data_IF_273589056311
#
_entry.id   IF_273589056311
#
_cell.length_a   1.000
_cell.length_b   1.000
_cell.length_c   1.000
_cell.angle_alpha   90.00
_cell.angle_beta   90.00
_cell.angle_gamma   90.00
#
_symmetry.space_group_name_H-M   'P 1'
#
loop_
_entity.id
_entity.type
_entity.pdbx_description
1 polymer ?
#
# COMPACT_ATOMS: atom_id res chain seq x y z
N UNK A 1 9.71 -9.58 22.05
CA UNK A 1 11.08 -9.08 21.22
C UNK A 1 10.21 -8.06 20.57
N UNK A 2 9.69 -7.25 20.59
CA UNK A 2 9.01 -6.15 19.29
C UNK A 2 9.19 -4.82 19.93
N UNK A 3 9.99 -4.36 20.53
CA UNK A 3 10.41 -3.05 21.13
C UNK A 3 10.93 -2.22 20.44
N UNK A 4 11.71 -2.66 19.05
CA UNK A 4 12.19 -1.71 18.71
C UNK A 4 11.07 -0.95 18.00
N UNK A 5 10.20 -1.79 17.29
CA UNK A 5 9.25 -1.03 16.21
C UNK A 5 8.17 -0.32 16.60
N UNK A 6 7.76 -0.62 17.90
CA UNK A 6 6.81 -0.35 18.84
C UNK A 6 7.29 1.16 19.20
N UNK A 7 8.83 1.38 19.41
CA UNK A 7 9.26 2.74 19.85
C UNK A 7 9.33 3.39 18.91
N UNK A 8 10.39 2.86 17.28
CA UNK A 8 10.22 3.84 16.14
C UNK A 8 9.18 4.28 15.67
N UNK A 9 7.50 3.82 16.15
CA UNK A 9 6.63 4.38 15.85
C UNK A 9 6.29 5.28 17.23
N UNK A 10 6.65 5.07 18.15
CA UNK A 10 6.34 5.99 19.62
C UNK A 10 7.23 6.83 19.57
N UNK A 11 8.14 7.16 18.31
CA UNK A 11 9.13 7.97 18.29
C UNK A 11 8.32 9.19 17.02
N UNK A 12 8.06 8.59 16.00
CA UNK A 12 7.45 9.25 15.17
C UNK A 12 6.15 9.95 15.63
N UNK A 13 5.71 9.32 16.63
CA UNK A 13 4.72 10.19 17.10
C UNK A 13 4.80 11.16 18.16
N UNK A 14 5.88 10.90 18.82
CA UNK A 14 6.46 11.40 19.87
C UNK A 14 7.24 13.36 18.68
N UNK A 15 7.43 12.82 17.97
CA UNK A 15 7.86 14.12 16.82
C UNK A 15 7.29 15.10 16.32
N UNK A 16 5.82 14.06 15.72
CA UNK A 16 4.63 14.86 15.87
C UNK A 16 3.87 15.66 16.72
N UNK A 17 4.44 15.30 17.80
CA UNK A 17 3.94 16.00 19.72
C UNK A 17 4.89 17.20 20.24
N UNK A 18 6.01 17.84 18.73
CA UNK A 18 6.38 18.81 19.26
C UNK A 18 5.26 19.89 19.46
N UNK A 19 5.16 20.59 20.59
CA UNK A 19 4.48 21.33 20.74
C UNK A 19 4.47 22.75 20.84
N UNK A 20 4.78 23.46 19.33
CA UNK A 20 5.50 24.40 18.69
C UNK A 20 3.88 24.70 17.95
N UNK A 21 3.46 23.46 17.53
CA UNK A 21 2.51 23.93 16.35
C UNK A 21 1.01 23.21 16.86
N UNK A 22 0.03 24.69 17.09
CA UNK A 22 -0.94 24.71 17.39
C UNK A 22 -2.09 23.49 17.52
N UNK A 23 -2.17 23.04 18.56
CA UNK A 23 -3.53 22.03 18.66
C UNK A 23 -4.96 21.92 18.06
N UNK A 24 -4.91 21.48 17.13
CA UNK A 24 -6.47 21.46 16.55
C UNK A 24 -7.51 21.38 17.69
N UNK A 25 -8.03 22.28 18.30
CA UNK A 25 -9.33 21.76 18.95
C UNK A 25 -10.62 20.74 18.44
N UNK A 26 -10.83 20.17 19.12
CA UNK A 26 -11.53 18.90 18.87
C UNK A 26 -12.47 19.17 17.83
N UNK A 27 -13.42 19.02 17.15
CA UNK A 27 -14.48 19.64 16.30
C UNK A 27 -15.72 19.22 17.15
N UNK A 28 -16.43 20.07 17.41
CA UNK A 28 -18.00 19.32 18.01
C UNK A 28 -18.25 18.40 16.64
N UNK A 29 -19.12 17.62 17.15
CA UNK A 29 -19.99 17.05 16.13
C UNK A 29 -20.60 17.32 15.35
N UNK A 30 -20.43 17.21 13.50
CA UNK A 30 -20.75 17.73 12.67
C UNK A 30 -20.10 18.25 11.51
N UNK A 31 -19.61 17.98 10.57
CA UNK A 31 -19.30 18.03 9.02
C UNK A 31 -17.91 18.00 9.91
N UNK A 32 -16.91 17.28 9.36
CA UNK A 32 -15.16 17.17 8.82
C UNK A 32 -15.51 18.54 7.79
N UNK A 33 -14.44 19.76 7.94
CA UNK A 33 -14.23 20.88 7.06
C UNK A 33 -13.47 20.21 6.27
N UNK A 34 -14.71 19.86 4.91
CA UNK A 34 -14.05 19.37 4.15
C UNK A 34 -13.45 20.33 2.95
N UNK A 35 -13.57 21.69 3.41
CA UNK A 35 -13.16 22.86 2.58
C UNK A 35 -11.79 23.24 2.96
N UNK A 36 -11.79 23.12 3.77
CA UNK A 36 -10.19 23.42 4.40
C UNK A 36 -9.69 22.28 4.56
N UNK A 37 -9.71 21.13 4.39
CA UNK A 37 -8.98 19.53 3.70
C UNK A 37 -8.59 19.62 2.23
N UNK A 38 -9.77 19.82 1.77
CA UNK A 38 -9.47 20.09 0.31
C UNK A 38 -8.09 21.28 -0.06
N UNK A 39 -8.43 22.73 0.38
CA UNK A 39 -7.63 23.63 0.68
C UNK A 39 -6.13 23.22 0.78
N UNK A 40 -6.23 22.53 1.79
CA UNK A 40 -4.88 21.86 2.40
C UNK A 40 -4.17 20.87 1.05
N UNK A 41 -5.31 20.12 0.39
CA UNK A 41 -4.49 18.89 -0.54
C UNK A 41 -4.28 19.71 -1.88
N UNK A 42 -5.01 20.65 -2.05
CA UNK A 42 -4.80 21.95 -3.32
C UNK A 42 -3.35 22.36 -3.09
N UNK A 43 -2.62 22.99 -1.89
CA UNK A 43 -1.16 23.43 -1.53
C UNK A 43 -0.61 22.23 -1.76
N UNK A 44 -0.64 21.46 -1.61
CA UNK A 44 0.92 20.34 -2.02
C UNK A 44 0.41 19.88 -3.20
N UNK A 45 -0.28 20.53 -4.08
CA UNK A 45 -0.06 20.05 -5.68
C UNK A 45 0.13 20.96 -6.18
N UNK A 46 1.26 20.80 -7.30
CA UNK A 46 2.07 21.90 -8.45
C UNK A 46 0.76 22.84 -9.19
N UNK A 47 0.45 24.10 -8.71
CA UNK A 47 0.25 24.68 -8.88
C UNK A 47 0.64 25.32 -11.09
N UNK A 48 1.41 24.80 -11.48
CA UNK A 48 1.77 24.77 -12.50
C UNK A 48 2.15 23.37 -13.35
N UNK A 49 1.60 23.79 -14.63
CA UNK A 49 1.80 22.31 -15.89
C UNK A 49 3.36 22.22 -15.74
N UNK A 50 4.07 22.86 -15.47
CA UNK A 50 6.34 22.71 -15.30
C UNK A 50 6.54 21.75 -13.71
N UNK A 51 5.76 22.16 -12.84
CA UNK A 51 6.15 21.15 -11.58
C UNK A 51 6.76 20.06 -11.61
N UNK A 52 7.62 19.80 -10.83
CA UNK A 52 7.63 17.95 -10.86
C UNK A 52 6.64 17.45 -9.92
N UNK A 53 6.08 16.03 -10.28
CA UNK A 53 5.44 15.76 -9.18
C UNK A 53 6.30 15.50 -7.58
N UNK A 54 5.91 15.66 -6.66
CA UNK A 54 7.12 15.86 -5.19
C UNK A 54 6.39 14.55 -4.17
N UNK A 55 5.43 13.80 -4.76
CA UNK A 55 4.99 12.67 -4.22
C UNK A 55 5.05 11.57 -4.81
N UNK A 56 5.69 10.75 -3.89
CA UNK A 56 5.87 9.14 -4.47
C UNK A 56 5.41 8.51 -3.50
N UNK A 57 4.53 7.20 -3.99
CA UNK A 57 3.66 6.36 -2.86
C UNK A 57 4.18 5.02 -2.69
N UNK A 58 4.57 4.65 -1.70
CA UNK A 58 5.38 3.60 -0.92
C UNK A 58 4.39 2.72 -0.53
N UNK A 59 4.04 1.67 -0.99
CA UNK A 59 3.02 1.00 -0.82
C UNK A 59 3.45 -1.33 -0.47
N UNK A 60 3.42 -0.91 0.37
CA UNK A 60 4.00 -2.12 1.58
C UNK A 60 2.79 -3.16 1.34
N UNK A 61 2.63 -4.21 0.96
CA UNK A 61 1.94 -5.57 1.30
C UNK A 61 0.92 -5.38 0.49
N UNK A 62 0.14 -6.42 0.54
CA UNK A 62 -1.75 -6.10 0.39
C UNK A 62 -2.60 -5.42 0.94
N UNK A 63 -1.97 -5.32 2.55
CA UNK A 63 -2.86 -3.93 3.08
C UNK A 63 -2.83 -2.61 2.57
N UNK A 64 -1.43 -2.58 2.45
CA UNK A 64 -0.89 -0.86 1.27
C UNK A 64 -1.80 -1.15 -0.10
N UNK A 65 -2.39 -1.89 -0.26
CA UNK A 65 -2.74 -1.79 -1.90
C UNK A 65 -4.22 -1.24 -1.78
N UNK A 66 -4.90 -1.93 -0.46
CA UNK A 66 -5.88 -1.78 -0.20
C UNK A 66 -6.33 -0.06 0.65
N UNK A 67 -5.26 0.56 1.12
CA UNK A 67 -5.65 1.66 1.88
C UNK A 67 -4.97 2.25 0.18
N UNK A 68 -4.28 2.78 -0.58
CA UNK A 68 -3.82 3.14 -1.45
C UNK A 68 -5.07 3.09 -2.41
N UNK A 69 -5.86 1.88 -3.02
CA UNK A 69 -7.10 2.42 -3.54
C UNK A 69 -8.37 2.74 -3.15
N UNK A 70 -8.42 3.00 -2.06
CA UNK A 70 -9.41 3.45 -1.03
C UNK A 70 -9.03 5.30 -1.22
N UNK A 71 -7.70 5.71 -0.64
CA UNK A 71 -6.91 6.50 -1.20
C UNK A 71 -7.43 7.35 -1.95
N UNK A 72 -7.10 6.76 -3.50
CA UNK A 72 -7.15 7.36 -4.96
C UNK A 72 -8.58 7.54 -5.21
N UNK A 73 -9.31 6.25 -4.60
CA UNK A 73 -10.89 6.42 -4.92
C UNK A 73 -11.19 7.72 -4.72
N UNK A 74 -11.35 7.87 -3.16
CA UNK A 74 -11.53 8.96 -2.66
C UNK A 74 -11.28 10.21 -2.97
N UNK A 75 -10.24 10.76 -3.02
CA UNK A 75 -9.57 11.60 -3.22
C UNK A 75 -10.34 11.91 -5.09
N UNK A 76 -10.66 11.08 -6.18
CA UNK A 76 -10.97 10.92 -7.58
C UNK A 76 -12.39 11.67 -7.52
N UNK A 77 -13.26 11.49 -5.98
CA UNK A 77 -14.62 11.35 -5.72
C UNK A 77 -14.76 12.80 -5.24
N UNK A 78 -13.49 13.93 -4.64
CA UNK A 78 -13.36 15.26 -4.18
C UNK A 78 -12.63 16.12 -4.99
N UNK A 79 -11.70 15.84 -5.69
CA UNK A 79 -10.79 16.43 -6.70
C UNK A 79 -11.55 16.33 -8.33
N UNK A 80 -11.49 17.65 -8.88
CA UNK A 80 -11.70 17.52 -10.74
C UNK A 80 -10.43 16.91 -10.74
N UNK A 81 -9.35 17.23 -10.02
CA UNK A 81 -8.24 16.59 -11.20
C UNK A 81 -7.28 15.21 -10.48
N UNK A 82 -7.08 14.22 -11.12
CA UNK A 82 -5.92 13.52 -10.18
C UNK A 82 -4.67 13.66 -9.54
N UNK A 83 -4.22 12.74 -8.85
CA UNK A 83 -3.36 13.25 -8.16
C UNK A 83 -2.28 13.47 -8.54
N UNK A 84 -1.24 14.12 -9.06
CA UNK A 84 0.13 14.76 -9.48
C UNK A 84 1.12 13.61 -8.89
N UNK A 85 1.36 12.18 -8.82
CA UNK A 85 2.49 11.37 -8.58
C UNK A 85 3.35 10.86 -9.06
N UNK A 86 4.24 11.24 -8.65
CA UNK A 86 5.83 11.16 -9.21
C UNK A 86 6.02 9.81 -9.79
N UNK A 87 5.83 9.09 -8.75
CA UNK A 87 5.52 7.29 -8.97
C UNK A 87 4.85 6.20 -8.45
N UNK A 88 4.67 5.47 -8.27
CA UNK A 88 4.41 4.02 -7.22
C UNK A 88 5.34 3.54 -6.94
N UNK A 89 6.19 2.60 -5.66
CA UNK A 89 6.46 1.67 -5.10
C UNK A 89 5.83 0.98 -4.85
N UNK A 90 5.73 -0.42 -5.27
CA UNK A 90 5.56 -1.56 -4.67
C UNK A 90 6.29 -2.29 -3.73
N UNK A 91 6.28 -3.24 -2.90
CA UNK A 91 6.87 -3.66 -2.04
C UNK A 91 6.26 -4.95 -1.74
N UNK A 92 6.74 -5.96 -1.91
CA UNK A 92 5.84 -7.02 -1.66
C UNK A 92 4.09 -7.24 -2.04
N UNK A 93 3.98 -6.84 -3.11
CA UNK A 93 2.81 -6.89 -3.57
C UNK A 93 2.73 -6.01 -4.98
N UNK A 94 1.51 -6.34 -5.83
CA UNK A 94 0.55 -6.85 -5.46
C UNK A 94 0.22 -8.34 -5.65
N UNK A 95 -0.05 -9.01 -4.51
CA UNK A 95 -0.53 -10.91 -4.81
C UNK A 95 -1.91 -11.07 -5.23
N UNK A 96 -2.46 -12.01 -5.86
CA UNK A 96 -3.64 -12.27 -6.22
C UNK A 96 -4.73 -13.02 -5.25
N UNK A 97 -3.52 -13.33 -3.64
CA UNK A 97 -4.39 -14.06 -2.77
C UNK A 97 -5.22 -15.55 -3.26
N UNK A 98 -5.02 -16.02 -4.53
CA UNK A 98 -5.55 -17.30 -4.85
C UNK A 98 -5.34 -18.29 -3.96
N UNK A 99 -3.98 -18.10 -2.98
CA UNK A 99 -3.50 -19.34 -2.46
C UNK A 99 -4.22 -18.70 -0.89
N UNK A 100 -5.80 -20.01 -0.47
CA UNK A 100 -5.97 -20.04 0.72
C UNK A 100 -5.15 -19.65 2.06
N UNK A 101 -4.02 -20.95 2.37
CA UNK A 101 -3.53 -20.90 3.06
C UNK A 101 -2.46 -20.27 3.32
N UNK A 102 -1.90 -19.18 2.53
CA UNK A 102 -0.69 -18.09 2.41
C UNK A 102 -2.22 -16.78 2.83
N UNK A 103 -2.88 -16.80 2.57
CA UNK A 103 -4.24 -15.49 2.88
C UNK A 103 -4.26 -16.36 3.98
N UNK A 104 -4.49 -17.58 4.73
CA UNK A 104 -5.12 -17.78 6.09
C UNK A 104 -3.66 -17.46 7.17
N UNK A 105 -2.32 -18.13 6.98
CA UNK A 105 -1.29 -17.66 7.47
C UNK A 105 -1.15 -16.07 8.03
N UNK A 106 -1.32 -15.42 6.89
CA UNK A 106 -1.17 -14.02 6.64
C UNK A 106 -1.94 -13.62 8.09
N UNK A 107 -3.45 -13.74 7.81
CA UNK A 107 -4.36 -13.54 8.77
C UNK A 107 -4.30 -13.80 10.29
N UNK A 108 -3.94 -14.68 10.22
CA UNK A 108 -3.71 -15.35 11.61
C UNK A 108 -2.09 -15.14 12.26
N UNK A 109 -1.61 -14.13 11.68
CA UNK A 109 -0.49 -13.51 12.30
C UNK A 109 -0.30 -12.83 13.24
N UNK A 110 -1.37 -11.74 12.49
CA UNK A 110 -2.14 -10.70 13.19
C UNK A 110 -2.62 -10.87 14.63
N UNK A 111 -2.99 -12.13 15.03
CA UNK A 111 -3.66 -12.21 16.61
C UNK A 111 -2.52 -13.18 17.28
N UNK A 112 -3.18 -12.52 18.50
CA UNK A 112 -2.22 -13.22 19.70
C UNK A 112 -1.81 -14.58 19.85
N UNK A 113 -0.77 -15.40 20.62
CA UNK A 113 0.13 -16.52 20.44
C UNK A 113 -1.19 -17.29 21.57
N UNK A 114 -1.79 -16.98 21.85
CA UNK A 114 -2.35 -17.80 23.00
C UNK A 114 -3.70 -18.77 22.33
N UNK A 115 -3.46 -19.96 22.70
CA UNK A 115 -4.33 -21.28 22.36
C UNK A 115 -5.62 -20.91 22.08
N UNK A 116 -6.64 -20.11 22.76
CA UNK A 116 -7.45 -20.62 23.21
C UNK A 116 -7.95 -19.54 22.18
N UNK A 117 -7.66 -18.33 21.85
CA UNK A 117 -7.60 -17.18 20.69
C UNK A 117 -7.02 -17.71 19.16
N UNK A 118 -5.69 -17.78 19.22
CA UNK A 118 -5.85 -18.57 17.62
C UNK A 118 -6.32 -19.67 17.31
N UNK A 119 -7.32 -20.47 18.12
CA UNK A 119 -8.44 -21.37 17.50
C UNK A 119 -9.88 -20.60 17.47
N UNK A 120 -10.44 -19.90 18.10
CA UNK A 120 -11.08 -19.01 17.55
C UNK A 120 -11.03 -17.53 16.47
N UNK A 121 -9.61 -17.04 16.47
CA UNK A 121 -8.94 -16.47 15.13
C UNK A 121 -9.20 -17.28 14.21
N UNK A 122 -9.02 -18.81 14.10
CA UNK A 122 -8.85 -19.76 13.05
C UNK A 122 -9.87 -19.77 12.69
N UNK A 123 -11.41 -20.17 13.62
CA UNK A 123 -12.20 -20.54 12.89
C UNK A 123 -13.11 -19.30 12.38
N UNK A 124 -12.76 -18.07 13.09
CA UNK A 124 -13.11 -16.86 12.33
C UNK A 124 -12.89 -16.76 10.89
N UNK A 125 -11.34 -16.52 10.43
CA UNK A 125 -11.12 -16.91 9.50
C UNK A 125 -11.55 -18.09 8.33
N UNK A 126 -11.28 -19.07 8.70
CA UNK A 126 -12.42 -20.25 7.93
C UNK A 126 -13.60 -19.55 7.52
N UNK A 127 -14.42 -19.22 8.20
CA UNK A 127 -15.76 -18.59 7.90
C UNK A 127 -15.64 -17.56 6.99
N UNK A 128 -14.63 -16.60 7.74
CA UNK A 128 -14.58 -15.45 6.32
C UNK A 128 -13.94 -15.98 5.33
N UNK A 129 -13.08 -16.60 4.84
CA UNK A 129 -12.63 -17.03 3.41
C UNK A 129 -13.36 -17.94 3.06
N UNK A 130 -14.16 -18.55 3.41
CA UNK A 130 -15.76 -19.45 2.85
C UNK A 130 -15.99 -18.46 2.36
N UNK A 131 -16.55 -17.49 3.37
CA UNK A 131 -17.95 -16.18 2.59
C UNK A 131 -16.94 -15.65 1.64
N UNK A 132 -15.79 -15.60 1.45
CA UNK A 132 -14.99 -15.23 0.27
C UNK A 132 -14.99 -15.75 -0.80
N UNK A 133 -14.42 -16.83 -0.58
CA UNK A 133 -15.24 -17.96 -1.79
C UNK A 133 -15.94 -18.17 -2.50
N UNK A 134 -17.13 -18.27 -1.40
CA UNK A 134 -18.66 -18.39 -2.15
C UNK A 134 -18.96 -17.09 -3.19
N UNK A 135 -18.53 -15.67 -2.44
CA UNK A 135 -19.10 -15.01 -3.03
C UNK A 135 -18.38 -14.36 -4.33
N UNK A 136 -16.63 -14.66 -4.64
CA UNK A 136 -16.11 -14.91 -6.15
C UNK A 136 -17.17 -15.79 -6.77
N UNK A 137 -17.30 -17.15 -6.31
CA UNK A 137 -18.02 -18.35 -7.03
C UNK A 137 -19.19 -17.78 -7.84
N UNK A 138 -20.16 -16.58 -6.96
CA UNK A 138 -21.09 -15.88 -7.07
C UNK A 138 -20.55 -15.01 -8.29
N UNK A 139 -19.73 -14.94 -8.67
CA UNK A 139 -19.43 -14.43 -10.07
C UNK A 139 -18.90 -12.69 -9.78
N UNK A 140 -19.13 -12.00 -8.02
CA UNK A 140 -18.56 -10.85 -7.54
C UNK A 140 -16.62 -11.03 -7.98
N UNK A 141 -16.38 -9.49 -8.25
CA UNK A 141 -14.85 -9.19 -8.21
C UNK A 141 -14.28 -9.55 -7.10
N UNK A 142 -12.90 -10.36 -7.16
CA UNK A 142 -12.29 -10.50 -5.56
C UNK A 142 -11.67 -8.91 -5.66
N UNK A 143 -11.45 -9.11 -3.85
CA UNK A 143 -11.12 -7.55 -3.35
C UNK A 143 -9.42 -7.57 -4.03
N UNK A 144 -8.56 -8.50 -4.13
CA UNK A 144 -7.59 -8.31 -5.01
C UNK A 144 -7.97 -8.36 -5.94
N UNK A 145 -8.60 -8.50 -7.23
CA UNK A 145 -8.48 -7.60 -8.56
C UNK A 145 -8.95 -6.47 -8.28
N UNK A 146 -9.40 -5.88 -7.59
CA UNK A 146 -9.96 -4.57 -7.41
C UNK A 146 -8.67 -3.62 -6.95
N UNK A 147 -8.00 -4.42 -6.23
CA UNK A 147 -6.57 -3.23 -5.44
C UNK A 147 -5.62 -3.60 -6.61
N UNK A 148 -5.42 -4.19 -7.46
CA UNK A 148 -4.95 -4.30 -8.67
C UNK A 148 -5.06 -3.46 -9.90
N UNK A 149 -6.16 -3.22 -10.24
CA UNK A 149 -6.71 -2.56 -11.30
C UNK A 149 -6.62 -1.29 -10.30
N UNK A 150 -7.36 -0.49 -9.68
CA UNK A 150 -7.63 1.09 -9.53
C UNK A 150 -6.34 1.54 -9.41
N UNK A 151 -4.85 1.38 -8.96
CA UNK A 151 -3.96 2.06 -8.94
C UNK A 151 -3.29 2.47 -10.11
N UNK A 152 -3.31 1.52 -11.10
CA UNK A 152 -3.15 1.80 -12.33
C UNK A 152 -4.27 2.33 -13.46
N UNK A 153 -5.48 2.52 -12.87
CA UNK A 153 -6.71 3.13 -13.94
C UNK A 153 -7.12 4.50 -13.03
N UNK A 154 -6.97 4.76 -11.83
CA UNK A 154 -7.25 6.05 -11.12
C UNK A 154 -5.98 7.05 -11.07
N UNK A 155 -4.98 6.81 -11.15
CA UNK A 155 -3.92 7.68 -11.11
C UNK A 155 -2.91 7.73 -12.78
N UNK A 156 -4.13 8.15 -13.58
CA UNK A 156 -2.77 8.34 -14.56
C UNK A 156 -2.57 9.90 -14.75
N UNK A 157 -1.86 10.60 -15.21
CA UNK A 157 -0.34 9.99 -15.43
C UNK A 157 0.67 9.82 -14.58
N UNK A 158 0.38 9.08 -12.99
CA UNK A 158 1.58 8.81 -12.72
C UNK A 158 2.74 7.79 -13.46
N UNK A 159 3.61 8.08 -13.86
CA UNK A 159 4.57 7.64 -15.13
C UNK A 159 5.41 6.46 -14.81
N UNK A 160 5.56 6.13 -13.49
CA UNK A 160 6.47 5.18 -12.93
C UNK A 160 5.72 4.56 -11.94
N UNK A 161 6.13 2.98 -12.27
CA UNK A 161 5.43 1.50 -11.10
C UNK A 161 6.63 0.87 -10.92
N UNK A 162 7.45 0.01 -9.74
CA UNK A 162 8.26 0.12 -9.21
C UNK A 162 8.28 -1.19 -8.39
N UNK A 163 8.51 -1.98 -8.15
CA UNK A 163 8.29 -3.06 -8.11
C UNK A 163 9.42 -4.40 -7.05
N UNK A 164 9.55 -3.80 -6.57
CA UNK A 164 10.32 -4.63 -5.09
C UNK A 164 10.09 -6.05 -4.33
N UNK A 165 10.40 -7.33 -4.77
CA UNK A 165 9.98 -8.44 -4.37
C UNK A 165 11.16 -9.26 -4.61
N UNK A 166 10.74 -10.69 -3.83
CA UNK A 166 11.40 -11.64 -3.45
C UNK A 166 10.99 -12.78 -3.89
N UNK A 167 11.95 -14.25 -4.08
CA UNK A 167 11.25 -15.02 -4.31
C UNK A 167 11.36 -15.83 -3.02
N UNK A 168 11.68 -15.55 -1.67
CA UNK A 168 11.40 -16.10 -1.11
C UNK A 168 10.46 -15.40 0.07
N UNK A 169 9.33 -14.68 -0.16
CA UNK A 169 8.19 -14.21 0.04
C UNK A 169 7.18 -14.89 0.27
N UNK A 170 6.81 -15.73 1.06
CA UNK A 170 6.16 -16.49 1.59
C UNK A 170 4.79 -15.98 1.64
N UNK A 171 4.12 -14.75 1.90
CA UNK A 171 2.76 -14.43 1.52
C UNK A 171 2.52 -13.52 0.12
N UNK A 172 3.44 -13.38 -0.51
CA UNK A 172 3.28 -12.69 -1.90
C UNK A 172 4.08 -13.75 -2.74
N UNK A 173 3.35 -14.10 -4.14
CA UNK A 173 4.32 -15.07 -4.68
C UNK A 173 4.82 -13.97 -5.81
N UNK A 174 6.32 -14.03 -6.54
CA UNK A 174 6.92 -13.33 -7.08
C UNK A 174 6.22 -13.09 -8.26
N UNK A 175 5.65 -14.32 -9.17
CA UNK A 175 5.18 -14.31 -10.41
C UNK A 175 3.54 -13.71 -10.64
N UNK A 176 3.22 -13.35 -9.37
CA UNK A 176 1.84 -12.26 -9.09
C UNK A 176 1.91 -10.87 -9.31
N UNK A 177 3.38 -10.85 -8.64
CA UNK A 177 4.20 -9.35 -8.97
C UNK A 177 4.09 -8.73 -10.42
N UNK A 178 5.01 -9.86 -10.87
CA UNK A 178 5.57 -9.51 -12.43
C UNK A 178 4.42 -10.03 -13.27
N UNK A 179 3.50 -10.67 -13.32
CA UNK A 179 2.28 -10.52 -14.08
C UNK A 179 1.50 -8.64 -14.06
N UNK A 180 1.66 -8.44 -12.76
CA UNK A 180 0.79 -6.70 -12.29
C UNK A 180 1.77 -5.95 -13.01
N UNK A 181 3.38 -6.53 -13.31
CA UNK A 181 4.25 -5.43 -13.33
C UNK A 181 4.12 -5.34 -15.17
N UNK A 182 3.78 -6.72 -16.33
CA UNK A 182 3.53 -6.72 -17.35
C UNK A 182 2.25 -5.95 -17.99
N UNK A 183 1.04 -5.77 -16.69
CA UNK A 183 -0.12 -5.10 -16.93
C UNK A 183 0.37 -3.92 -16.99
N UNK A 184 1.02 -3.42 -15.90
CA UNK A 184 1.62 -2.10 -15.69
C UNK A 184 2.26 -1.48 -17.20
N UNK A 185 3.42 -2.15 -17.56
CA UNK A 185 3.67 -2.19 -18.74
C UNK A 185 2.95 -2.29 -20.18
N UNK A 186 1.96 -2.69 -20.19
CA UNK A 186 0.93 -3.04 -21.06
C UNK A 186 -0.35 -1.63 -21.50
N UNK A 187 -0.45 -1.41 -20.50
CA UNK A 187 -0.93 -0.12 -19.71
C UNK A 187 -0.20 1.18 -20.10
N UNK A 188 0.93 1.06 -20.40
CA UNK A 188 1.85 2.18 -20.53
C UNK A 188 2.97 3.22 -19.71
N UNK A 189 2.97 2.50 -18.39
CA UNK A 189 3.82 2.69 -17.56
C UNK A 189 5.16 2.37 -17.91
N UNK A 190 6.07 3.28 -17.34
CA UNK A 190 6.94 3.02 -16.85
C UNK A 190 7.42 2.66 -16.26
N UNK A 191 8.43 0.49 -16.00
CA UNK A 191 7.65 -0.46 -15.07
C UNK A 191 9.35 -0.69 -14.97
N UNK A 192 9.67 -0.71 -13.95
CA UNK A 192 11.09 -1.37 -13.16
C UNK A 192 10.70 -1.81 -12.00
N UNK A 193 11.69 -3.21 -11.86
CA UNK A 193 11.39 -4.48 -11.05
C UNK A 193 12.86 -4.61 -10.86
N UNK A 194 13.21 -5.00 -8.92
CA UNK A 194 13.85 -5.01 -8.50
C UNK A 194 13.67 -6.59 -7.55
N UNK A 195 14.08 -7.67 -8.08
CA UNK A 195 14.38 -8.30 -7.77
C UNK A 195 15.28 -8.86 -6.27
N UNK A 196 14.94 -8.95 -4.79
CA UNK A 196 15.83 -9.65 -3.95
C UNK A 196 15.91 -11.02 -3.63
N UNK A 197 17.45 -11.22 -3.28
CA UNK A 197 17.19 -13.06 -2.92
C UNK A 197 17.47 -12.85 -1.33
N UNK A 198 17.16 -13.76 -0.80
CA UNK A 198 16.33 -14.56 0.26
C UNK A 198 15.79 -13.48 1.32
N UNK A 199 15.14 -12.53 0.51
CA UNK A 199 14.36 -11.96 1.39
C UNK A 199 12.96 -12.52 1.85
N UNK A 200 12.28 -11.42 2.88
CA UNK A 200 11.20 -12.06 3.72
C UNK A 200 10.30 -11.04 3.09
N UNK A 201 8.68 -11.45 2.90
CA UNK A 201 7.63 -10.58 2.49
C UNK A 201 7.56 -9.15 4.33
N UNK A 202 8.40 -7.92 2.62
CA UNK A 202 8.79 -6.45 3.52
C UNK A 202 10.01 -6.10 4.08
N UNK A 203 10.77 -7.06 3.92
CA UNK A 203 11.56 -7.34 4.70
C UNK A 203 13.22 -6.68 3.86
N UNK A 204 13.11 -6.40 2.69
CA UNK A 204 13.71 -6.09 1.53
C UNK A 204 14.92 -5.21 2.24
N UNK A 205 14.63 -3.99 2.57
CA UNK A 205 15.32 -2.70 3.22
C UNK A 205 15.98 -3.37 4.56
N UNK A 206 15.91 -4.00 5.22
CA UNK A 206 16.43 -5.21 6.44
C UNK A 206 17.28 -6.11 5.93
N UNK A 207 17.19 -6.72 5.14
CA UNK A 207 17.80 -7.77 4.27
C UNK A 207 19.35 -6.53 3.64
N UNK A 208 19.09 -6.40 2.24
CA UNK A 208 19.78 -5.08 1.70
C UNK A 208 19.39 -3.95 1.51
N UNK A 209 20.01 -3.07 2.74
CA UNK A 209 19.52 -1.58 2.54
C UNK A 209 20.23 -1.05 2.01
N UNK A 210 21.28 -1.27 1.13
CA UNK A 210 22.25 -0.38 -0.01
C UNK A 210 21.49 -0.51 -1.09
N UNK A 211 21.22 -1.46 -1.72
CA UNK A 211 19.98 -1.99 -2.79
C UNK A 211 18.70 -1.37 -2.83
N UNK A 212 18.40 -1.32 -1.76
CA UNK A 212 16.81 -0.76 -1.18
C UNK A 212 16.83 0.22 -1.51
N UNK A 213 17.76 1.32 -0.44
CA UNK A 213 17.91 2.60 -1.05
C UNK A 213 18.29 3.40 -2.13
N UNK A 214 18.89 2.49 -2.91
CA UNK A 214 19.63 2.40 -4.19
C UNK A 214 18.04 2.84 -5.06
N UNK A 215 17.42 1.17 -5.07
CA UNK A 215 16.15 1.33 -5.82
C UNK A 215 15.22 2.81 -5.55
N UNK A 216 15.11 3.07 -4.29
CA UNK A 216 13.98 4.16 -3.94
C UNK A 216 14.70 5.07 -4.51
N UNK A 217 15.81 5.87 -4.18
CA UNK A 217 16.38 6.91 -5.21
C UNK A 217 16.17 7.05 -6.56
N UNK A 218 16.49 6.09 -6.74
CA UNK A 218 16.22 5.66 -8.47
C UNK A 218 14.85 6.08 -8.91
N UNK A 219 13.91 5.98 -8.48
CA UNK A 219 12.57 5.68 -8.56
C UNK A 219 12.36 7.45 -8.19
N UNK A 220 13.15 8.26 -6.98
CA UNK A 220 12.42 9.52 -6.76
C UNK A 220 13.73 10.41 -7.70
N UNK A 221 14.48 10.27 -8.60
CA UNK A 221 15.44 10.90 -9.41
C UNK A 221 15.13 11.07 -10.87
N UNK A 222 14.47 9.52 -10.83
CA UNK A 222 13.72 9.49 -12.55
C UNK A 222 12.55 10.88 -13.04
N UNK A 223 13.02 11.33 -13.63
CA UNK A 223 12.14 12.83 -14.63
C UNK A 223 10.68 12.30 -15.00
#
# INVERSE_FOLDING_TARGET
MFAPAAAAVLDTLAECKDRSLPQPKAPPNGSLDEEKTSLRIRSFMPSSSHAKPKVLLHIFSNGGMNSVTHLLHGLRSRMDEPLVLRGMIFDSCPGKGTSYWQTFNAILLAFPKNIVWRFLAALAVHCCLIFFAVYIACGNESPAAFWQRTPLEENRPARGAFYLFSKEDRMIEWTDVEQHAEEARRKGWRVKEVLFEGSGHCAHLTMDRGRYIEAVNSVWESD
#
